data_IF_889606630520
#
_entry.id   IF_889606630520
#
_cell.length_a   1.000
_cell.length_b   1.000
_cell.length_c   1.000
_cell.angle_alpha   90.00
_cell.angle_beta   90.00
_cell.angle_gamma   90.00
#
_symmetry.space_group_name_H-M   'P 1'
#
loop_
_entity.id
_entity.type
_entity.pdbx_description
1 polymer ?
#
# COMPACT_ATOMS: atom_id res chain seq x y z
N UNK A 1 0.17 13.64 -17.57
CA UNK A 1 -1.01 13.75 -16.80
C UNK A 1 -1.63 12.62 -15.72
N UNK A 2 -1.20 12.55 -14.70
CA UNK A 2 -1.67 11.32 -13.60
C UNK A 2 -3.22 12.08 -13.25
N UNK A 3 -4.19 10.72 -13.90
CA UNK A 3 -5.23 11.16 -14.23
C UNK A 3 -6.18 11.72 -12.43
N UNK A 4 -6.59 12.76 -12.27
CA UNK A 4 -7.35 13.45 -12.23
C UNK A 4 -9.01 13.17 -11.63
N UNK A 5 -9.24 11.74 -12.57
CA UNK A 5 -10.60 11.46 -12.33
C UNK A 5 -10.15 10.24 -11.22
N UNK A 6 -11.25 10.90 -10.24
CA UNK A 6 -11.19 9.77 -8.85
C UNK A 6 -11.45 8.28 -9.45
N UNK A 7 -10.35 7.56 -8.82
CA UNK A 7 -10.44 5.89 -9.73
C UNK A 7 -11.69 5.47 -9.01
N UNK A 8 -12.44 5.96 -8.32
CA UNK A 8 -13.18 5.56 -6.92
C UNK A 8 -14.78 5.52 -7.58
N UNK A 9 -15.08 6.38 -8.38
CA UNK A 9 -16.68 6.26 -8.60
C UNK A 9 -16.86 4.96 -9.01
N UNK A 10 -17.79 4.25 -8.75
CA UNK A 10 -18.24 3.25 -9.87
C UNK A 10 -18.57 3.53 -11.31
N UNK A 11 -18.00 2.62 -12.42
CA UNK A 11 -18.60 2.75 -13.51
C UNK A 11 -20.06 2.62 -13.60
N UNK A 12 -20.87 3.56 -14.67
CA UNK A 12 -22.32 3.33 -14.86
C UNK A 12 -22.53 1.93 -15.11
N UNK A 13 -23.69 1.67 -14.53
CA UNK A 13 -23.82 -0.06 -14.69
C UNK A 13 -23.16 -1.20 -13.45
N UNK A 14 -22.14 -0.39 -12.46
CA UNK A 14 -21.55 -1.28 -11.78
C UNK A 14 -22.03 -0.74 -10.27
N UNK A 15 -22.45 -1.67 -9.42
CA UNK A 15 -22.83 -1.60 -7.92
C UNK A 15 -22.18 -0.90 -7.51
N UNK A 16 -22.15 0.32 -6.76
CA UNK A 16 -21.59 0.85 -5.32
C UNK A 16 -21.38 0.09 -4.45
N UNK A 17 -20.43 -0.24 -3.72
CA UNK A 17 -19.97 -0.55 -2.27
C UNK A 17 -19.50 0.33 -1.55
N UNK A 18 -19.89 0.08 -0.28
CA UNK A 18 -19.72 1.02 0.93
C UNK A 18 -18.47 0.43 1.00
N UNK A 19 -17.46 1.30 1.53
CA UNK A 19 -16.44 1.49 1.95
C UNK A 19 -15.70 2.25 3.54
N UNK A 20 -15.79 1.70 4.69
CA UNK A 20 -15.10 2.02 5.97
C UNK A 20 -13.97 1.73 6.26
N UNK A 21 -13.38 2.77 7.02
CA UNK A 21 -11.91 2.33 7.65
C UNK A 21 -12.18 2.92 9.03
N UNK A 22 -12.06 1.71 10.05
CA UNK A 22 -12.11 1.85 11.48
C UNK A 22 -10.86 1.91 12.33
N UNK A 23 -11.17 2.24 13.54
CA UNK A 23 -9.48 1.84 14.55
C UNK A 23 -10.18 1.19 15.50
N UNK A 24 -9.95 0.89 16.70
CA UNK A 24 -10.29 0.21 18.11
C UNK A 24 -8.79 -0.09 18.61
N UNK A 25 -9.42 -0.60 20.22
CA UNK A 25 -8.28 -0.11 21.10
C UNK A 25 -8.35 -2.35 21.34
N UNK A 26 -7.20 -2.69 21.38
CA UNK A 26 -7.19 -4.26 21.48
C UNK A 26 -7.13 -4.64 22.73
N UNK A 27 -7.81 -5.32 23.50
CA UNK A 27 -8.00 -6.29 24.62
C UNK A 27 -6.71 -7.26 24.69
N UNK A 28 -6.47 -7.80 23.74
CA UNK A 28 -5.79 -8.88 23.53
C UNK A 28 -4.62 -8.52 24.35
N UNK A 29 -3.98 -9.28 25.50
CA UNK A 29 -2.51 -8.89 26.67
C UNK A 29 -1.56 -10.15 25.79
N UNK A 30 -1.79 -11.01 25.38
CA UNK A 30 -0.69 -12.44 25.12
C UNK A 30 -1.52 -12.83 23.47
N UNK A 31 -0.34 -13.60 23.16
CA UNK A 31 -1.39 -14.43 21.57
C UNK A 31 -1.70 -13.89 20.90
N UNK A 32 -1.39 -12.18 20.34
CA UNK A 32 -1.71 -11.18 19.14
C UNK A 32 -1.97 -12.01 18.18
N UNK A 33 -0.84 -12.73 18.24
CA UNK A 33 -0.18 -13.59 16.39
C UNK A 33 -1.63 -14.44 16.27
N UNK A 34 -1.46 -15.35 17.47
CA UNK A 34 -2.64 -16.53 17.31
C UNK A 34 -4.25 -16.12 17.19
N UNK A 35 -4.63 -15.05 18.09
CA UNK A 35 -6.21 -14.55 17.76
C UNK A 35 -6.06 -13.55 16.52
N UNK A 36 -5.47 -13.17 15.60
CA UNK A 36 -5.41 -12.92 14.53
C UNK A 36 -5.61 -13.69 13.36
N UNK A 37 -4.76 -14.34 13.43
CA UNK A 37 -5.26 -16.26 12.85
C UNK A 37 -6.47 -16.37 13.06
N UNK A 38 -7.23 -16.71 14.01
CA UNK A 38 -8.39 -16.89 15.05
C UNK A 38 -9.22 -15.97 13.90
N UNK A 39 -9.24 -14.67 14.12
CA UNK A 39 -10.12 -14.15 13.54
C UNK A 39 -10.33 -14.19 11.55
N UNK A 40 -8.49 -14.35 11.22
CA UNK A 40 -8.84 -14.38 9.86
C UNK A 40 -9.90 -16.22 9.79
N UNK A 41 -9.46 -17.14 10.66
CA UNK A 41 -10.27 -18.44 9.92
C UNK A 41 -11.49 -18.09 10.38
N UNK A 42 -11.92 -17.01 10.78
CA UNK A 42 -13.51 -16.87 11.07
C UNK A 42 -14.00 -15.67 9.71
N UNK A 43 -12.96 -15.13 9.78
CA UNK A 43 -13.81 -13.62 9.01
C UNK A 43 -13.77 -14.27 7.19
N UNK A 44 -12.63 -15.22 6.87
CA UNK A 44 -12.51 -15.53 5.26
C UNK A 44 -13.75 -15.96 4.67
N UNK A 45 -14.09 -17.26 5.51
CA UNK A 45 -15.64 -17.91 4.58
C UNK A 45 -17.19 -16.78 4.90
N UNK A 46 -17.43 -16.30 5.66
CA UNK A 46 -18.16 -14.99 6.42
C UNK A 46 -18.27 -13.75 5.07
N UNK A 47 -16.98 -13.62 4.71
CA UNK A 47 -16.53 -12.10 4.29
C UNK A 47 -16.87 -12.32 2.81
N UNK A 48 -16.49 -13.85 2.56
CA UNK A 48 -16.59 -14.36 0.94
C UNK A 48 -18.39 -14.23 1.35
N UNK A 49 -18.87 -15.13 1.87
CA UNK A 49 -20.27 -15.58 1.32
C UNK A 49 -20.98 -14.04 1.14
N UNK A 50 -20.76 -12.88 2.96
CA UNK A 50 -21.29 -11.27 2.02
C UNK A 50 -20.52 -10.20 1.35
N UNK A 51 -19.57 -10.82 0.45
CA UNK A 51 -19.90 -10.41 -0.52
C UNK A 51 -18.52 -8.81 0.00
N UNK A 52 -18.48 -9.08 1.40
CA UNK A 52 -17.00 -8.27 1.95
C UNK A 52 -15.56 -8.66 1.49
N UNK A 53 -14.76 -7.66 1.33
CA UNK A 53 -13.75 -7.63 1.33
C UNK A 53 -12.92 -6.62 2.47
N UNK A 54 -11.94 -7.02 3.07
CA UNK A 54 -11.32 -6.60 4.08
C UNK A 54 -9.91 -6.96 4.54
N UNK A 55 -9.04 -5.27 5.14
CA UNK A 55 -7.45 -5.90 5.63
C UNK A 55 -7.96 -5.75 7.40
N UNK A 56 -7.57 -6.37 7.84
CA UNK A 56 -7.17 -5.73 9.21
C UNK A 56 -5.91 -5.82 9.54
N UNK A 57 -5.15 -4.60 10.36
CA UNK A 57 -4.05 -4.50 10.80
C UNK A 57 -4.33 -4.42 12.25
N UNK A 58 -2.99 -5.08 12.94
CA UNK A 58 -2.34 -4.45 14.21
C UNK A 58 -1.60 -3.56 14.46
N UNK A 59 -1.25 -3.00 15.31
CA UNK A 59 0.18 -1.93 15.48
C UNK A 59 -0.23 -1.55 16.73
N UNK A 60 0.98 -1.99 17.44
CA UNK A 60 1.15 -0.75 19.11
C UNK A 60 -0.22 -0.79 19.78
N UNK A 61 -0.84 -2.31 19.73
CA UNK A 61 -2.26 -2.25 20.70
C UNK A 61 -3.20 -1.36 20.22
N UNK A 62 -3.48 -1.50 18.79
CA UNK A 62 -4.45 -0.60 17.89
C UNK A 62 -5.08 -2.16 17.17
N UNK A 63 -5.86 -2.06 16.90
CA UNK A 63 -6.95 -2.49 15.41
C UNK A 63 -7.49 -1.46 14.63
N UNK A 64 -7.00 -1.65 13.41
CA UNK A 64 -6.94 -0.93 12.52
C UNK A 64 -8.16 -1.88 10.79
N UNK A 65 -9.15 -1.55 10.64
CA UNK A 65 -10.28 -2.46 10.18
C UNK A 65 -10.40 -2.03 8.47
N UNK A 66 -9.84 -1.85 7.62
CA UNK A 66 -10.60 -2.08 6.05
C UNK A 66 -11.47 -2.34 5.64
N UNK A 67 -12.96 -2.50 5.47
CA UNK A 67 -13.64 -3.09 5.25
C UNK A 67 -14.70 -2.20 3.83
N UNK A 68 -15.27 -3.27 2.87
CA UNK A 68 -15.59 -2.95 1.51
C UNK A 68 -16.62 -3.87 1.33
N UNK A 69 -17.88 -3.65 0.62
CA UNK A 69 -18.93 -4.85 0.72
C UNK A 69 -20.57 -3.53 0.58
N UNK A 70 -21.08 -4.32 0.32
CA UNK A 70 -22.65 -4.31 0.13
C UNK A 70 -22.95 -3.81 1.43
N UNK A 71 -23.87 -2.05 1.32
CA UNK A 71 -24.24 -1.51 2.54
C UNK A 71 -24.87 -2.10 3.59
N UNK A 72 -25.61 -2.77 3.37
CA UNK A 72 -26.41 -3.78 4.65
C UNK A 72 -25.15 -4.87 5.33
N UNK A 73 -24.39 -5.23 4.51
CA UNK A 73 -23.28 -6.22 5.16
C UNK A 73 -22.26 -5.38 5.46
N UNK A 74 -22.10 -4.33 5.63
CA UNK A 74 -20.85 -3.30 6.20
C UNK A 74 -21.39 -2.62 7.78
N UNK A 75 -23.24 -2.81 7.38
CA UNK A 75 -23.46 -2.56 8.73
C UNK A 75 -23.39 -3.41 9.95
N UNK A 76 -23.61 -4.31 9.19
CA UNK A 76 -24.04 -5.83 10.08
C UNK A 76 -22.65 -5.88 10.73
N UNK A 77 -21.92 -5.62 9.90
CA UNK A 77 -20.33 -5.99 10.37
C UNK A 77 -20.34 -5.25 11.44
N UNK A 78 -20.30 -3.81 11.02
CA UNK A 78 -20.09 -2.66 12.03
C UNK A 78 -20.65 -3.54 13.81
N UNK A 79 -22.08 -3.48 13.53
CA UNK A 79 -22.69 -3.79 14.54
C UNK A 79 -22.19 -5.16 15.52
N UNK A 80 -21.57 -5.64 14.34
CA UNK A 80 -20.99 -7.14 15.22
C UNK A 80 -19.97 -7.09 15.68
N UNK A 81 -18.58 -5.88 15.20
CA UNK A 81 -17.37 -5.68 15.89
C UNK A 81 -17.90 -4.77 16.84
N UNK A 82 -18.32 -3.85 17.00
CA UNK A 82 -18.87 -3.25 18.23
C UNK A 82 -19.39 -4.17 19.50
N UNK A 83 -19.86 -5.19 19.58
CA UNK A 83 -20.23 -6.08 20.44
C UNK A 83 -19.08 -7.08 20.53
N UNK A 84 -17.55 -7.04 20.02
CA UNK A 84 -16.32 -8.39 19.99
C UNK A 84 -15.55 -7.78 20.71
N UNK A 85 -15.31 -8.83 22.44
CA UNK A 85 -14.84 -8.83 23.14
C UNK A 85 -13.32 -8.42 23.35
N UNK A 86 -12.87 -8.36 22.10
CA UNK A 86 -11.51 -8.50 21.85
C UNK A 86 -10.69 -7.07 21.71
N UNK A 87 -11.74 -6.17 21.53
CA UNK A 87 -11.68 -4.66 21.37
C UNK A 87 -12.37 -3.91 22.34
N UNK A 88 -12.14 -2.74 22.32
CA UNK A 88 -13.31 -1.65 22.47
C UNK A 88 -12.91 -0.05 22.12
N UNK A 89 -14.06 0.86 21.74
CA UNK A 89 -13.47 2.18 21.79
C UNK A 89 -13.81 2.16 20.36
N UNK A 90 -14.47 1.65 19.10
CA UNK A 90 -14.54 1.90 18.00
C UNK A 90 -14.74 3.25 17.76
N UNK A 91 -13.76 3.74 16.73
CA UNK A 91 -14.14 4.83 15.67
C UNK A 91 -13.57 4.80 14.47
N UNK A 92 -14.35 5.57 13.88
CA UNK A 92 -14.94 5.82 12.25
C UNK A 92 -13.72 6.59 11.56
N UNK A 93 -12.84 6.48 10.88
CA UNK A 93 -12.03 6.76 10.37
C UNK A 93 -12.56 7.65 9.00
N UNK A 94 -12.95 6.78 8.56
CA UNK A 94 -13.48 7.18 6.97
C UNK A 94 -14.67 6.32 6.44
N UNK A 95 -15.67 6.87 5.52
CA UNK A 95 -16.82 6.12 4.99
C UNK A 95 -17.09 7.17 3.13
N UNK A 96 -17.40 6.01 2.45
CA UNK A 96 -17.44 6.04 1.28
C UNK A 96 -18.37 5.12 0.24
N UNK A 97 -18.62 5.20 -0.90
CA UNK A 97 -19.73 4.55 -1.81
C UNK A 97 -19.06 5.07 -3.21
N UNK A 98 -18.34 3.65 -3.51
CA UNK A 98 -17.84 3.56 -5.35
C UNK A 98 -17.80 2.31 -5.87
N UNK A 99 -16.37 2.61 -6.33
CA UNK A 99 -15.87 0.88 -7.17
C UNK A 99 -14.73 0.69 -5.81
N UNK A 100 -15.12 -1.15 -5.93
CA UNK A 100 -13.95 -1.44 -5.14
C UNK A 100 -13.02 -1.61 -5.07
N UNK A 101 -12.19 -1.56 -4.14
CA UNK A 101 -10.61 -1.44 -4.01
C UNK A 101 -9.69 -1.90 -3.55
N UNK A 102 -10.81 -3.15 -2.45
CA UNK A 102 -9.61 -4.34 -2.41
C UNK A 102 -9.65 -5.84 -3.11
N UNK A 103 -9.05 -5.95 -3.33
CA UNK A 103 -8.97 -7.20 -4.90
C UNK A 103 -9.33 -7.95 -4.35
N UNK A 104 -8.57 -8.52 -3.19
CA UNK A 104 -9.03 -9.55 -2.29
C UNK A 104 -10.05 -10.03 -1.44
N UNK A 105 -10.69 -11.24 -0.49
CA UNK A 105 -11.83 -11.39 0.39
C UNK A 105 -10.94 -10.43 2.01
N UNK A 106 -9.78 -10.88 1.77
CA UNK A 106 -9.34 -11.02 3.16
C UNK A 106 -7.53 -10.86 3.14
N UNK A 107 -7.18 -9.92 4.00
CA UNK A 107 -5.45 -9.77 4.15
C UNK A 107 -5.61 -9.56 5.27
N UNK A 108 -4.67 -9.49 6.20
CA UNK A 108 -4.01 -9.08 7.30
C UNK A 108 -2.67 -8.64 7.75
N UNK A 109 -2.37 -7.61 8.68
CA UNK A 109 -0.83 -6.84 8.36
C UNK A 109 -0.65 -7.18 9.98
N UNK A 110 0.26 -7.24 10.63
CA UNK A 110 0.69 -7.29 11.94
C UNK A 110 2.10 -5.90 11.92
N UNK A 111 2.13 -4.83 11.80
CA UNK A 111 3.24 -4.28 12.03
C UNK A 111 4.25 -4.28 13.60
N UNK A 112 5.38 -4.27 13.77
CA UNK A 112 6.21 -4.78 14.74
C UNK A 112 6.45 -3.36 14.91
N UNK A 113 6.33 -2.17 15.51
CA UNK A 113 6.77 -1.05 15.93
C UNK A 113 7.06 -0.55 17.52
N UNK A 114 8.36 0.77 17.71
CA UNK A 114 8.42 0.62 18.76
C UNK A 114 7.64 1.81 19.24
N UNK A 115 6.65 2.15 18.75
CA UNK A 115 5.60 3.13 19.07
C UNK A 115 5.16 2.58 19.86
N UNK A 116 4.56 3.68 21.23
CA UNK A 116 3.57 3.28 22.31
C UNK A 116 2.15 3.32 21.59
N UNK A 117 1.48 2.64 22.31
CA UNK A 117 -0.38 2.72 21.77
C UNK A 117 -0.74 3.86 22.06
N UNK A 118 -0.81 4.80 23.03
CA UNK A 118 -0.50 5.98 22.99
C UNK A 118 -0.35 6.89 22.21
N UNK A 119 0.64 6.78 21.77
CA UNK A 119 1.15 7.73 20.50
C UNK A 119 0.35 7.23 18.97
N UNK A 120 0.18 6.24 18.97
CA UNK A 120 -0.54 5.19 17.60
C UNK A 120 -2.05 6.44 18.10
N UNK A 121 -2.53 5.96 19.19
CA UNK A 121 -4.14 6.79 19.10
C UNK A 121 -4.20 7.53 19.30
N UNK A 122 -3.07 9.05 19.59
CA UNK A 122 -3.10 10.36 19.12
C UNK A 122 -3.39 10.44 17.98
N UNK A 123 -2.52 9.90 16.57
CA UNK A 123 -2.83 9.60 15.28
C UNK A 123 -4.38 9.60 14.78
N UNK A 124 -4.94 8.20 15.58
CA UNK A 124 -6.19 8.03 15.34
C UNK A 124 -6.77 8.76 15.88
N UNK A 125 -6.93 10.19 16.88
CA UNK A 125 -7.65 10.56 17.27
C UNK A 125 -7.84 11.69 16.35
N UNK A 126 -6.54 12.53 15.56
CA UNK A 126 -6.46 13.10 15.11
C UNK A 126 -7.10 13.16 13.64
N UNK A 127 -6.83 12.01 12.90
CA UNK A 127 -7.87 11.68 11.69
C UNK A 127 -9.38 11.59 11.87
N UNK A 128 -10.07 11.01 13.33
CA UNK A 128 -11.41 11.02 13.69
C UNK A 128 -11.63 12.46 13.99
N UNK A 129 -11.09 13.08 14.25
CA UNK A 129 -11.42 14.82 14.27
C UNK A 129 -11.42 15.56 12.83
N UNK A 130 -10.32 15.34 12.12
CA UNK A 130 -10.65 15.94 10.52
C UNK A 130 -12.01 15.20 10.44
N UNK A 131 -12.00 13.64 10.16
CA UNK A 131 -13.52 13.09 9.86
C UNK A 131 -14.39 13.68 9.97
N UNK A 132 -14.75 14.07 11.18
CA UNK A 132 -15.86 15.15 12.57
C UNK A 132 -15.93 16.47 11.61
N UNK A 133 -14.68 16.91 10.88
CA UNK A 133 -14.85 18.44 10.60
C UNK A 133 -15.00 18.02 8.90
N UNK A 134 -15.33 17.11 8.62
CA UNK A 134 -15.77 16.78 7.07
C UNK A 134 -14.58 16.26 6.07
N UNK A 135 -13.38 16.19 6.87
CA UNK A 135 -12.01 16.22 5.92
C UNK A 135 -12.23 14.60 5.67
N UNK A 136 -11.70 14.32 4.53
CA UNK A 136 -12.12 12.72 4.45
C UNK A 136 -10.25 12.30 3.71
N UNK A 137 -9.97 11.22 3.63
CA UNK A 137 -8.99 10.75 3.29
C UNK A 137 -9.11 9.79 2.20
N UNK A 138 -8.37 9.02 1.26
CA UNK A 138 -8.50 7.91 1.10
C UNK A 138 -8.48 6.77 1.93
N UNK A 139 -8.93 5.67 1.95
CA UNK A 139 -8.99 4.11 2.47
C UNK A 139 -7.76 3.90 2.98
N UNK A 140 -6.77 3.81 2.00
CA UNK A 140 -5.17 3.48 1.40
C UNK A 140 -4.13 4.30 2.26
N UNK A 141 -4.89 5.78 2.00
CA UNK A 141 -4.06 7.35 2.66
C UNK A 141 -4.66 7.07 4.71
N UNK A 142 -5.89 6.67 4.59
CA UNK A 142 -6.04 6.68 5.87
C UNK A 142 -5.32 5.61 7.27
N UNK A 143 -5.11 4.12 6.26
CA UNK A 143 -4.31 3.44 7.00
C UNK A 143 -2.94 3.19 6.50
N UNK A 144 -2.84 4.33 5.37
CA UNK A 144 -0.81 4.33 5.94
C UNK A 144 -0.89 5.45 6.89
N UNK A 145 -1.40 6.63 7.27
CA UNK A 145 -1.55 7.83 7.84
C UNK A 145 -0.87 6.98 9.42
N UNK A 146 -1.69 5.66 9.87
CA UNK A 146 -1.56 5.04 11.03
C UNK A 146 -0.75 3.93 11.12
N UNK A 147 -0.22 3.04 9.84
CA UNK A 147 0.79 2.12 9.67
C UNK A 147 1.90 2.78 9.44
N UNK A 148 1.80 3.73 8.65
CA UNK A 148 3.23 4.15 7.98
C UNK A 148 3.28 5.53 7.69
N UNK A 149 2.95 6.22 8.87
CA UNK A 149 3.34 7.78 8.86
C UNK A 149 4.47 8.41 8.69
N UNK A 150 4.76 9.05 7.42
CA UNK A 150 5.65 10.02 6.73
C UNK A 150 6.86 10.23 8.61
N UNK A 151 7.67 9.86 8.55
CA UNK A 151 8.78 10.42 9.58
C UNK A 151 9.94 11.66 9.52
N UNK A 152 10.19 11.50 7.91
CA UNK A 152 10.88 12.95 7.96
C UNK A 152 10.17 14.58 8.55
N UNK A 153 11.02 14.79 9.62
CA UNK A 153 10.89 16.27 9.89
C UNK A 153 10.40 17.60 8.76
N UNK A 154 10.96 17.47 8.19
CA UNK A 154 10.90 18.64 7.41
C UNK A 154 9.25 17.95 6.03
N UNK A 155 9.25 17.24 6.07
CA UNK A 155 7.81 16.59 5.55
C UNK A 155 6.46 16.93 6.17
N UNK A 156 6.87 16.80 7.27
CA UNK A 156 5.77 16.98 8.76
C UNK A 156 5.40 18.29 8.54
N UNK A 157 5.98 19.56 8.16
CA UNK A 157 5.71 20.59 8.35
C UNK A 157 5.26 21.29 7.23
N UNK A 158 4.84 20.75 5.89
CA UNK A 158 4.09 20.37 5.00
C UNK A 158 2.47 20.50 5.22
N UNK A 159 1.89 21.24 4.36
CA UNK A 159 0.49 20.86 4.44
C UNK A 159 -0.08 19.58 4.28
N UNK A 160 0.25 18.93 3.67
CA UNK A 160 -0.17 17.33 3.27
C UNK A 160 1.13 16.86 3.57
N UNK A 161 1.47 16.06 4.66
CA UNK A 161 2.37 15.51 4.99
C UNK A 161 2.10 14.01 4.35
N UNK A 162 1.28 13.69 3.81
CA UNK A 162 1.18 11.94 2.92
C UNK A 162 1.51 13.09 1.32
N UNK A 163 1.10 14.01 1.46
CA UNK A 163 1.70 14.27 -0.41
C UNK A 163 3.20 13.66 -0.63
N UNK A 164 3.49 12.66 -0.66
CA UNK A 164 4.80 12.56 -0.80
C UNK A 164 5.11 11.18 -2.26
N UNK A 165 6.10 11.05 -2.94
CA UNK A 165 6.16 10.32 -4.08
C UNK A 165 6.61 8.43 -3.20
N UNK A 166 5.81 7.95 -4.02
CA UNK A 166 5.66 6.36 -3.20
C UNK A 166 6.47 5.52 -4.75
N UNK A 167 7.40 4.85 -4.07
CA UNK A 167 8.69 4.21 -5.49
C UNK A 167 9.02 3.29 -4.76
N UNK A 168 8.45 1.79 -5.73
CA UNK A 168 8.21 0.69 -5.47
C UNK A 168 9.52 0.07 -5.74
N UNK A 169 10.18 -1.19 -5.08
CA UNK A 169 10.79 -1.73 -5.89
C UNK A 169 11.69 -2.97 -5.85
N UNK A 170 11.47 -3.98 -6.68
CA UNK A 170 12.20 -5.54 -6.44
C UNK A 170 12.69 -5.92 -7.66
N UNK A 171 13.50 -7.20 -6.96
CA UNK A 171 14.85 -7.54 -7.74
C UNK A 171 14.34 -9.25 -8.26
N UNK A 172 14.79 -9.18 -9.55
CA UNK A 172 14.22 -10.94 -10.29
C UNK A 172 14.91 -11.68 -9.26
N UNK A 173 16.34 -11.71 -9.12
CA UNK A 173 16.80 -12.88 -8.09
C UNK A 173 17.83 -11.91 -7.08
N UNK A 174 17.81 -12.45 -6.55
CA UNK A 174 18.64 -11.79 -4.79
C UNK A 174 17.96 -10.99 -4.27
N UNK A 175 18.62 -10.01 -3.05
CA UNK A 175 18.09 -8.99 -2.32
C UNK A 175 18.61 -7.45 -2.85
N UNK A 176 18.67 -6.91 -3.93
CA UNK A 176 19.01 -6.22 -4.75
C UNK A 176 18.44 -4.73 -4.64
N UNK A 177 16.50 -5.06 -4.64
CA UNK A 177 16.10 -3.91 -3.86
C UNK A 177 16.12 -4.05 -2.47
N UNK A 178 16.45 -4.35 -1.85
CA UNK A 178 16.86 -4.28 -0.21
C UNK A 178 17.97 -3.85 -0.50
N UNK A 179 19.26 -4.20 -0.40
CA UNK A 179 20.56 -3.27 -0.95
C UNK A 179 20.30 -2.01 -1.52
N UNK A 180 19.39 -1.85 -2.36
CA UNK A 180 19.36 0.30 -2.95
C UNK A 180 18.64 0.41 -2.00
N UNK A 181 17.57 0.21 -0.95
CA UNK A 181 17.34 0.77 0.18
C UNK A 181 17.90 1.47 1.14
N UNK A 182 18.83 0.28 1.75
CA UNK A 182 20.39 0.49 2.34
C UNK A 182 21.23 1.73 2.04
N UNK A 183 21.70 1.14 0.73
CA UNK A 183 22.23 1.92 -0.16
C UNK A 183 21.64 4.09 0.18
N UNK A 184 20.31 3.89 -0.54
CA UNK A 184 19.63 5.13 -0.29
C UNK A 184 20.13 6.21 1.26
N UNK A 185 19.87 5.40 2.23
CA UNK A 185 19.54 5.45 3.64
C UNK A 185 21.26 6.23 4.04
N UNK A 186 22.07 5.25 3.72
CA UNK A 186 23.55 5.86 3.49
C UNK A 186 23.27 7.15 3.00
N UNK A 187 23.00 7.17 1.97
CA UNK A 187 23.09 8.21 0.81
C UNK A 187 22.77 9.84 1.37
N UNK A 188 21.15 9.54 1.86
CA UNK A 188 20.95 10.76 2.37
C UNK A 188 20.68 11.08 4.08
N UNK A 189 21.23 10.54 4.26
CA UNK A 189 21.15 10.25 6.24
C UNK A 189 19.95 9.56 7.02
N UNK A 190 19.07 9.09 6.07
CA UNK A 190 18.05 8.49 6.26
C UNK A 190 18.28 6.98 7.46
N UNK A 191 16.96 6.21 7.58
CA UNK A 191 17.24 5.35 8.17
C UNK A 191 16.36 4.43 7.87
N UNK A 192 16.57 3.22 7.69
CA UNK A 192 15.77 1.84 7.07
C UNK A 192 14.76 1.55 8.24
N UNK A 193 13.79 1.70 7.36
CA UNK A 193 12.03 1.46 8.31
C UNK A 193 12.32 -0.28 7.75
N UNK A 194 11.83 -1.28 8.58
CA UNK A 194 11.49 -2.96 8.51
C UNK A 194 9.98 -3.02 8.63
N UNK A 195 9.40 -3.89 7.90
CA UNK A 195 7.64 -4.25 7.95
C UNK A 195 7.95 -5.85 7.60
N UNK A 196 6.76 -6.47 8.08
CA UNK A 196 6.19 -7.66 7.68
C UNK A 196 4.95 -7.69 7.56
N UNK A 197 4.43 -8.53 6.88
CA UNK A 197 2.93 -8.43 6.37
C UNK A 197 2.58 -10.52 6.08
N UNK A 198 1.47 -10.44 6.44
CA UNK A 198 0.77 -11.37 6.09
C UNK A 198 -0.30 -11.81 5.41
N UNK A 199 -0.42 -12.55 4.86
CA UNK A 199 -1.53 -13.04 3.48
C UNK A 199 -2.82 -13.73 3.57
N UNK A 200 -3.32 -14.24 2.50
CA UNK A 200 -4.28 -15.24 2.45
C UNK A 200 -3.85 -16.54 2.52
N UNK A 201 -2.65 -16.52 2.05
CA UNK A 201 -2.32 -18.16 2.06
C UNK A 201 -0.91 -18.47 2.61
N UNK A 202 -0.28 -16.96 2.83
CA UNK A 202 1.63 -16.77 3.36
C UNK A 202 1.63 -16.15 3.95
N UNK A 203 2.59 -16.75 5.26
CA UNK A 203 3.06 -15.46 6.13
C UNK A 203 4.52 -15.06 5.94
N UNK A 204 5.24 -13.99 6.17
CA UNK A 204 6.23 -13.58 5.71
C UNK A 204 6.50 -12.44 4.62
N UNK A 205 5.24 -11.63 4.00
CA UNK A 205 6.00 -10.90 3.00
C UNK A 205 7.05 -9.80 4.06
N UNK A 206 8.35 -9.63 3.43
CA UNK A 206 9.32 -8.45 3.83
C UNK A 206 9.15 -7.44 2.91
N UNK A 207 8.88 -6.36 3.96
CA UNK A 207 9.41 -5.10 3.36
C UNK A 207 10.40 -3.77 4.18
N UNK A 208 11.40 -3.10 3.20
CA UNK A 208 12.00 -2.34 3.94
C UNK A 208 11.76 -1.04 2.88
N UNK A 209 11.92 0.27 4.13
CA UNK A 209 11.98 1.89 3.23
C UNK A 209 12.57 2.59 3.86
N UNK A 210 13.25 3.65 2.93
CA UNK A 210 13.63 4.81 3.65
C UNK A 210 12.92 6.10 3.10
N UNK A 211 12.93 6.73 3.37
CA UNK A 211 12.79 8.56 3.54
C UNK A 211 13.51 9.01 3.32
N UNK A 212 13.37 10.52 2.17
CA UNK A 212 14.20 11.36 1.99
C UNK A 212 13.73 12.25 1.49
N UNK A 213 14.32 13.66 1.08
CA UNK A 213 13.82 14.93 0.60
C UNK A 213 14.67 14.19 -0.73
N UNK A 214 13.76 14.45 -2.42
CA UNK A 214 14.61 14.58 -3.64
C UNK A 214 13.34 15.79 -4.21
N UNK A 215 14.52 16.66 -4.99
CA UNK A 215 13.71 17.85 -5.69
C UNK A 215 12.68 18.78 -4.78
N UNK A 216 12.28 18.96 -3.60
CA UNK A 216 12.02 19.70 -2.73
C UNK A 216 10.82 18.52 -2.60
N UNK A 217 10.61 17.29 -2.80
CA UNK A 217 9.54 16.83 -2.43
C UNK A 217 10.28 15.73 -1.06
N UNK A 218 9.22 15.19 -0.68
CA UNK A 218 9.26 14.43 0.42
C UNK A 218 8.84 12.96 -0.49
N UNK A 219 9.95 11.61 -0.44
CA UNK A 219 9.92 10.38 -1.25
C UNK A 219 9.78 9.36 -0.29
N UNK A 220 9.63 8.01 -0.89
CA UNK A 220 9.58 6.96 0.25
C UNK A 220 9.59 5.69 -0.63
N UNK A 221 11.18 5.34 -0.69
CA UNK A 221 10.79 4.24 -1.80
C UNK A 221 11.03 2.80 -1.05
N UNK A 222 10.42 1.86 -1.51
CA UNK A 222 10.00 0.83 -0.57
C UNK A 222 10.18 -0.32 -1.54
N UNK A 223 11.34 -1.49 -0.65
CA UNK A 223 11.67 -2.65 -1.34
C UNK A 223 10.51 -3.50 -0.96
N UNK A 224 10.26 -4.37 -1.81
CA UNK A 224 9.04 -5.06 -1.90
C UNK A 224 9.61 -6.47 -1.65
N UNK A 225 9.70 -7.61 -0.98
CA UNK A 225 9.56 -9.05 -1.49
C UNK A 225 9.20 -9.61 -2.52
N UNK A 226 9.62 -10.48 -3.27
CA UNK A 226 8.81 -11.21 -4.46
C UNK A 226 7.04 -11.86 -4.27
N UNK A 227 7.38 -12.76 -3.36
CA UNK A 227 6.41 -13.49 -2.55
C UNK A 227 5.06 -12.03 -2.37
N UNK A 228 5.83 -10.76 -1.58
CA UNK A 228 4.84 -10.25 -1.03
C UNK A 228 4.12 -9.43 -2.46
N UNK A 229 3.82 -9.36 -3.45
CA UNK A 229 3.64 -8.41 -4.21
C UNK A 229 2.41 -8.49 -4.99
N UNK A 230 1.60 -9.84 -4.28
CA UNK A 230 0.56 -10.04 -5.01
C UNK A 230 -0.01 -10.64 -3.73
N UNK A 231 0.28 -9.83 -2.49
CA UNK A 231 -0.67 -9.65 -1.04
C UNK A 231 -1.78 -8.42 -1.19
N UNK A 232 -3.11 -8.66 -0.81
CA UNK A 232 -4.67 -7.89 -1.22
C UNK A 232 -3.99 -6.43 -0.67
N UNK A 233 -3.41 -6.52 0.56
CA UNK A 233 -2.79 -4.83 0.91
C UNK A 233 -2.13 -4.58 0.12
N UNK A 234 -0.97 -5.09 -0.21
CA UNK A 234 0.22 -4.17 -1.04
C UNK A 234 -0.48 -4.09 -2.79
N UNK A 235 -1.37 -4.44 -3.49
CA UNK A 235 -1.93 -4.31 -4.31
C UNK A 235 -3.15 -2.60 -4.28
N UNK A 236 -3.38 -3.04 -3.18
CA UNK A 236 -4.80 -2.11 -2.41
C UNK A 236 -3.72 -0.91 -2.79
N UNK A 237 -2.24 -0.36 -2.44
CA UNK A 237 -1.73 0.37 -2.31
C UNK A 237 -1.07 0.81 -3.68
N UNK A 238 -0.93 -0.28 -4.56
CA UNK A 238 -0.10 0.06 -6.17
C UNK A 238 -0.81 1.12 -6.89
N UNK A 239 -2.12 1.55 -6.77
CA UNK A 239 -2.54 2.65 -7.54
C UNK A 239 -2.15 4.05 -6.92
N UNK A 240 -1.75 3.64 -5.59
CA UNK A 240 -1.10 5.20 -5.48
C UNK A 240 0.51 5.33 -5.86
N UNK A 241 0.85 4.52 -6.08
CA UNK A 241 2.34 4.70 -6.65
C UNK A 241 2.42 4.87 -8.40
N UNK A 242 3.24 5.68 -8.26
CA UNK A 242 3.29 6.40 -9.81
C UNK A 242 4.39 5.62 -10.28
N UNK A 243 5.28 4.78 -10.30
CA UNK A 243 6.34 4.16 -10.40
C UNK A 243 6.06 2.76 -9.55
N UNK A 244 6.60 1.68 -10.16
CA UNK A 244 7.32 0.40 -9.85
C UNK A 244 8.75 0.38 -10.58
N UNK A 245 9.43 -0.29 -9.85
CA UNK A 245 11.38 -0.61 -10.10
C UNK A 245 11.07 -1.95 -10.28
N UNK A 246 11.61 -2.31 -11.50
CA UNK A 246 11.86 -3.83 -11.54
C UNK A 246 13.39 -3.92 -12.13
N UNK A 247 13.90 -4.72 -11.33
CA UNK A 247 15.31 -5.10 -11.66
C UNK A 247 15.27 -6.23 -12.31
N UNK A 248 15.80 -6.59 -13.44
CA UNK A 248 15.65 -7.60 -13.95
C UNK A 248 17.34 -8.20 -13.90
N UNK A 249 17.76 -9.32 -13.70
CA UNK A 249 18.70 -9.98 -13.58
C UNK A 249 19.38 -10.58 -15.34
N UNK A 250 18.40 -10.63 -16.10
CA UNK A 250 19.11 -10.76 -17.50
C UNK A 250 18.91 -12.60 -17.20
N UNK A 251 18.42 -13.32 -16.77
CA UNK A 251 18.51 -14.46 -16.53
C UNK A 251 16.69 -14.80 -16.69
N UNK A 252 15.92 -15.24 -18.17
CA UNK A 252 14.71 -15.24 -18.41
C UNK A 252 13.69 -15.96 -16.99
N UNK A 253 14.20 -16.96 -16.63
CA UNK A 253 13.10 -17.69 -15.76
C UNK A 253 13.00 -16.62 -14.49
N UNK A 254 13.80 -16.32 -14.13
CA UNK A 254 13.56 -15.17 -12.99
C UNK A 254 13.08 -13.81 -13.01
N UNK A 255 13.30 -13.36 -14.12
CA UNK A 255 12.78 -12.24 -15.18
C UNK A 255 11.23 -11.96 -15.25
N UNK A 256 10.51 -12.91 -16.32
CA UNK A 256 9.49 -13.63 -16.68
C UNK A 256 9.11 -13.93 -15.30
N UNK A 257 9.13 -14.60 -14.14
CA UNK A 257 8.31 -14.87 -13.12
C UNK A 257 8.52 -13.89 -11.84
N UNK A 258 9.27 -12.47 -12.06
CA UNK A 258 9.06 -11.76 -11.61
C UNK A 258 8.16 -10.59 -12.40
N UNK A 259 8.18 -10.89 -13.51
CA UNK A 259 7.51 -9.68 -14.07
C UNK A 259 5.79 -10.57 -14.69
N UNK A 260 5.69 -11.82 -14.53
CA UNK A 260 4.62 -12.56 -13.96
C UNK A 260 3.43 -12.43 -12.77
N UNK A 261 4.13 -11.99 -11.17
CA UNK A 261 3.97 -11.49 -10.19
C UNK A 261 3.37 -10.07 -10.34
N UNK A 262 4.52 -9.56 -10.98
CA UNK A 262 3.57 -7.90 -11.11
C UNK A 262 2.57 -7.98 -12.08
N UNK A 263 2.52 -8.43 -13.12
CA UNK A 263 1.07 -8.68 -13.83
C UNK A 263 -0.57 -8.91 -13.14
N UNK A 264 -0.01 -10.27 -12.22
CA UNK A 264 -1.13 -10.84 -11.64
C UNK A 264 -1.27 -9.66 -10.27
N UNK A 265 -0.37 -9.00 -9.53
CA UNK A 265 -0.56 -7.78 -8.92
C UNK A 265 -1.06 -7.05 -9.00
N UNK A 266 -1.20 -6.05 -10.63
CA UNK A 266 -1.50 -5.39 -11.30
C UNK A 266 -3.37 -5.43 -12.14
N UNK A 267 -3.99 -7.12 -12.24
CA UNK A 267 -4.92 -7.51 -12.72
C UNK A 267 -5.77 -6.48 -12.02
N UNK A 268 -6.86 -6.34 -12.49
CA UNK A 268 -7.74 -5.58 -12.23
C UNK A 268 -7.83 -4.25 -11.09
N UNK A 269 -7.01 -4.01 -10.92
CA UNK A 269 -6.75 -2.51 -10.55
C UNK A 269 -7.42 -1.18 -11.33
N UNK A 270 -7.47 -0.76 -10.44
CA UNK A 270 -8.30 0.42 -11.28
C UNK A 270 -7.21 1.52 -11.73
N UNK A 271 -5.90 1.61 -11.56
CA UNK A 271 -4.99 2.53 -11.99
C UNK A 271 -3.42 1.72 -11.45
N UNK A 272 -2.52 1.42 -12.31
CA UNK A 272 -1.70 0.83 -12.16
C UNK A 272 -0.21 1.47 -12.30
N UNK A 273 1.01 1.35 -11.50
CA UNK A 273 2.22 2.23 -11.34
C UNK A 273 2.68 1.56 -13.19
N UNK A 274 3.67 2.76 -12.97
CA UNK A 274 4.34 2.49 -14.70
C UNK A 274 5.76 1.80 -14.24
N UNK A 275 5.75 0.53 -15.17
CA UNK A 275 7.10 -0.14 -14.56
C UNK A 275 8.64 0.42 -15.26
N UNK A 276 9.74 0.92 -13.94
CA UNK A 276 10.74 1.38 -14.29
C UNK A 276 11.55 0.26 -14.44
N UNK A 277 11.97 -0.30 -15.88
CA UNK A 277 12.38 -1.87 -15.99
C UNK A 277 14.14 -1.20 -15.63
N UNK A 278 15.01 -2.00 -14.97
CA UNK A 278 16.60 -2.14 -15.07
C UNK A 278 17.10 -3.22 -15.60
N UNK A 279 17.54 -3.29 -16.45
CA UNK A 279 17.97 -4.78 -17.31
C UNK A 279 19.35 -4.54 -17.45
N UNK A 280 20.39 -5.65 -17.47
CA UNK A 280 21.29 -6.08 -17.88
C UNK A 280 21.97 -5.68 -19.62
N UNK A 281 20.52 -6.25 -20.05
CA UNK A 281 20.79 -5.86 -21.81
C UNK A 281 19.84 -5.67 -22.04
N UNK A 282 19.91 -5.18 -23.70
CA UNK A 282 18.66 -4.43 -24.60
C UNK A 282 17.78 -5.77 -24.86
N UNK A 283 17.96 -7.22 -24.89
CA UNK A 283 17.32 -8.33 -25.50
C UNK A 283 16.12 -8.53 -23.64
N UNK A 284 16.94 -8.63 -22.75
CA UNK A 284 16.13 -8.41 -21.44
C UNK A 284 15.35 -7.28 -21.45
N UNK A 285 15.03 -6.17 -21.56
CA UNK A 285 14.43 -5.00 -21.69
C UNK A 285 13.28 -5.57 -23.07
N UNK A 286 13.35 -5.88 -24.16
CA UNK A 286 12.36 -5.96 -25.18
C UNK A 286 11.53 -6.88 -24.92
N UNK A 287 12.15 -8.39 -24.43
CA UNK A 287 11.03 -9.34 -23.40
C UNK A 287 10.26 -8.94 -23.07
N UNK A 288 10.49 -7.85 -21.57
CA UNK A 288 9.48 -7.90 -20.54
C UNK A 288 8.72 -6.32 -20.85
N UNK A 289 9.26 -6.18 -22.01
CA UNK A 289 8.19 -4.71 -22.67
C UNK A 289 7.20 -5.75 -23.35
N UNK A 290 7.70 -6.68 -24.34
CA UNK A 290 6.73 -7.32 -25.18
C UNK A 290 5.43 -7.82 -23.87
N UNK A 291 5.85 -8.53 -22.94
CA UNK A 291 5.54 -9.04 -21.87
C UNK A 291 4.08 -7.88 -20.99
N UNK A 292 4.80 -6.64 -20.69
CA UNK A 292 4.17 -5.88 -20.32
C UNK A 292 3.04 -5.21 -21.13
N UNK A 293 3.17 -5.23 -22.54
CA UNK A 293 2.52 -4.82 -23.32
C UNK A 293 1.66 -5.84 -23.70
N UNK A 294 1.37 -7.20 -23.70
CA UNK A 294 0.41 -8.29 -23.31
C UNK A 294 -0.40 -7.89 -22.33
N UNK A 295 -0.22 -7.46 -21.10
CA UNK A 295 -0.86 -7.02 -19.93
C UNK A 295 -1.14 -5.93 -19.88
N UNK A 296 -1.25 -5.16 -20.92
CA UNK A 296 -1.77 -3.68 -21.32
C UNK A 296 -1.25 -2.47 -19.56
N UNK A 297 0.21 -2.99 -19.30
CA UNK A 297 0.67 -2.10 -18.51
C UNK A 297 1.94 -1.31 -19.17
N UNK A 298 2.19 0.09 -18.66
CA UNK A 298 2.95 0.61 -19.50
C UNK A 298 4.41 0.66 -18.86
N UNK A 299 5.63 0.65 -19.50
CA UNK A 299 6.66 -0.18 -19.40
C UNK A 299 8.01 0.95 -20.39
N UNK A 300 8.47 1.45 -19.05
CA UNK A 300 9.75 2.48 -19.04
C UNK A 300 10.93 1.90 -19.25
N UNK A 301 11.84 1.46 -20.63
CA UNK A 301 13.12 1.59 -20.33
C UNK A 301 14.03 2.23 -19.44
N UNK A 302 14.19 1.76 -18.33
CA UNK A 302 15.22 2.78 -17.32
C UNK A 302 16.32 2.43 -17.57
N UNK A 303 17.21 1.81 -18.72
CA UNK A 303 18.59 1.58 -18.64
C UNK A 303 19.27 0.61 -18.85
N UNK A 304 20.57 0.58 -19.04
CA UNK A 304 21.19 -1.01 -19.05
C UNK A 304 21.90 -1.27 -18.20
N UNK A 305 21.53 -1.85 -17.23
CA UNK A 305 22.94 -1.81 -16.25
C UNK A 305 22.09 -3.11 -15.36
N UNK A 306 22.97 -3.54 -14.55
CA UNK A 306 23.31 -4.87 -13.31
C UNK A 306 22.34 -4.46 -12.07
N UNK A 307 21.52 -5.47 -11.53
CA UNK A 307 20.86 -4.88 -10.75
C UNK A 307 21.18 -4.53 -9.36
N UNK A 308 23.09 -4.80 -9.31
CA UNK A 308 23.52 -3.72 -8.29
C UNK A 308 24.23 -2.41 -8.24
N UNK A 309 23.92 -2.19 -9.53
CA UNK A 309 24.68 -0.67 -9.59
C UNK A 309 23.83 0.60 -8.94
N UNK A 310 23.34 0.74 -7.92
CA UNK A 310 22.49 1.33 -7.10
C UNK A 310 22.48 2.91 -7.43
N UNK A 311 23.81 3.83 -7.98
CA UNK A 311 24.02 5.02 -8.69
C UNK A 311 23.45 4.59 -9.76
N UNK A 312 23.28 4.10 -10.16
CA UNK A 312 22.85 4.01 -12.09
C UNK A 312 21.55 4.04 -11.70
N UNK A 313 21.12 2.67 -10.91
CA UNK A 313 19.75 2.68 -10.73
C UNK A 313 18.85 4.15 -10.29
N UNK A 314 19.23 4.87 -9.28
CA UNK A 314 19.03 5.94 -8.83
C UNK A 314 18.69 6.96 -9.79
N UNK A 315 19.90 7.24 -10.42
CA UNK A 315 19.91 8.30 -11.79
C UNK A 315 18.58 8.11 -12.40
N UNK A 316 18.03 6.85 -12.56
CA UNK A 316 16.87 6.13 -13.35
C UNK A 316 15.68 7.05 -12.94
N UNK A 317 15.91 6.12 -11.70
CA UNK A 317 13.94 6.82 -10.62
C UNK A 317 14.42 8.28 -10.71
N UNK A 318 15.34 8.83 -10.24
CA UNK A 318 15.38 10.05 -10.00
C UNK A 318 15.08 11.45 -11.25
N UNK A 319 15.42 10.73 -12.57
CA UNK A 319 14.67 11.50 -13.57
C UNK A 319 13.66 11.03 -14.44
N UNK A 320 12.50 9.98 -13.26
CA UNK A 320 11.24 9.16 -13.37
C UNK A 320 10.95 10.66 -12.36
N UNK A 321 10.80 10.76 -11.09
CA UNK A 321 10.73 11.48 -10.22
C UNK A 321 10.59 13.00 -10.57
N UNK A 322 11.33 13.29 -11.32
CA UNK A 322 11.48 14.91 -12.16
C UNK A 322 10.48 15.32 -13.04
N UNK A 323 10.00 14.20 -14.14
CA UNK A 323 8.93 14.42 -14.82
C UNK A 323 8.02 14.55 -14.01
N UNK A 324 7.57 13.34 -13.27
CA UNK A 324 6.16 13.02 -12.14
C UNK A 324 5.95 14.79 -11.81
N UNK A 325 7.29 15.30 -11.20
CA UNK A 325 6.51 17.01 -10.41
C UNK A 325 6.19 16.18 -9.54
N UNK A 326 5.11 17.29 -8.90
CA UNK A 326 4.74 17.56 -7.45
C UNK A 326 3.96 16.27 -7.21
N UNK A 327 4.19 16.04 -6.22
CA UNK A 327 3.36 15.00 -5.87
C UNK A 327 1.56 14.92 -5.60
N UNK A 328 0.96 14.50 -5.62
CA UNK A 328 -0.54 14.70 -5.78
C UNK A 328 -0.90 14.35 -4.03
N UNK A 329 -1.70 15.54 -3.79
CA UNK A 329 -2.46 15.51 -2.47
C UNK A 329 -3.00 14.42 -2.18
N UNK A 330 -3.10 14.03 -0.72
CA UNK A 330 -4.18 12.80 -0.11
C UNK A 330 -4.86 13.06 0.08
N UNK A 331 -5.63 14.26 0.02
CA UNK A 331 -7.19 14.86 0.28
C UNK A 331 -7.96 13.93 -0.87
N UNK A 332 -9.11 13.95 -0.29
CA UNK A 332 -10.13 12.91 -1.32
C UNK A 332 -11.04 13.77 -1.33
N UNK A 333 -11.91 14.59 -2.38
CA UNK A 333 -12.88 14.89 -2.44
C UNK A 333 -14.16 13.70 -2.65
N UNK A 334 -14.86 13.53 -1.15
CA UNK A 334 -15.40 12.52 -1.24
C UNK A 334 -16.72 13.34 -0.99
N UNK A 335 -18.00 13.35 -2.10
CA UNK A 335 -19.36 13.72 -1.86
C UNK A 335 -20.18 13.36 -0.63
N UNK A 336 -20.20 14.09 0.76
CA UNK A 336 -20.80 13.25 1.86
C UNK A 336 -21.91 12.54 1.80
N UNK A 337 -21.95 11.78 2.53
CA UNK A 337 -22.92 10.83 2.55
C UNK A 337 -24.04 11.67 3.50
N UNK A 338 -25.15 11.84 2.95
CA UNK A 338 -26.05 12.53 3.79
C UNK A 338 -26.68 11.76 5.03
N UNK A 339 -26.25 11.94 6.13
CA UNK A 339 -26.81 11.53 7.54
C UNK A 339 -28.20 11.13 7.47
#
# INVERSE_FOLDING_TARGET
>A
MVNSIAPYAAPPGQLEIERVVTASICHIKEGIYAQMEDIRAHSLPHNAADGIHAILHYQSGWFVHWAEGPSPEIRNLLLRMAGDPRHHSLHTLHTSRGRRILPTPWSMVMSQATESAVQFGRRVMALREQFEKGVQYAPSSVLRRLSAPMQLPQAQGLADPEAFHRVGICSAGGNEAFAMVGWLAQRTGGTVAKRRFAGEQDMDGSSEYVEFMEGGHPCRMIAVARNGLTHGLRRAFLPDWPYFVMLFSGAPRFDDALMGRMMAACENLPATPALLGIAPNAETHQRMQAMAAEAHLAYIAGGIARPDECPFIWQAVQQQLQRAGEPPSSVWDVPRLAA
#
